data_IF_652578703860
#
_entry.id   IF_652578703860
#
_cell.length_a   1.000
_cell.length_b   1.000
_cell.length_c   1.000
_cell.angle_alpha   90.00
_cell.angle_beta   90.00
_cell.angle_gamma   90.00
#
_symmetry.space_group_name_H-M   'P 1'
#
loop_
_entity.id
_entity.type
_entity.pdbx_description
1 polymer ?
#
# COMPACT_ATOMS: atom_id res chain seq x y z
N UNK A 1 -6.93 95.78 37.14
CA UNK A 1 -7.32 94.73 38.26
C UNK A 1 -7.30 93.27 37.87
N UNK A 2 -6.56 91.97 38.45
CA UNK A 2 -6.26 90.82 38.11
C UNK A 2 -7.11 90.28 37.32
N UNK A 3 -6.54 89.65 36.21
CA UNK A 3 -7.17 88.76 35.41
C UNK A 3 -6.06 87.77 35.22
N UNK A 4 -5.98 86.44 36.13
CA UNK A 4 -4.73 85.29 36.19
C UNK A 4 -5.03 84.43 35.13
N UNK A 5 -3.71 84.25 34.25
CA UNK A 5 -3.56 82.98 33.15
C UNK A 5 -4.10 81.64 33.68
N UNK A 6 -4.84 81.00 32.89
CA UNK A 6 -4.80 79.93 32.66
C UNK A 6 -4.33 78.90 32.08
N UNK A 7 -2.97 77.83 32.46
CA UNK A 7 -2.60 77.68 31.02
C UNK A 7 -3.70 76.46 30.42
N UNK A 8 -3.11 75.80 29.39
CA UNK A 8 -4.18 74.87 28.50
C UNK A 8 -3.17 73.37 29.15
N UNK A 9 -4.18 72.21 29.09
CA UNK A 9 -3.54 70.97 29.00
C UNK A 9 -3.58 70.36 28.09
N UNK A 10 -2.30 70.08 27.51
CA UNK A 10 -2.22 69.44 26.17
C UNK A 10 -2.61 67.60 26.39
N UNK A 11 -3.79 67.21 26.05
CA UNK A 11 -4.22 65.79 25.71
C UNK A 11 -3.83 65.02 24.82
N UNK A 12 -2.76 64.08 24.95
CA UNK A 12 -1.60 63.64 24.41
C UNK A 12 -2.98 62.18 23.60
N UNK A 13 -3.45 62.45 21.94
CA UNK A 13 -4.35 61.08 21.95
C UNK A 13 -2.98 60.46 21.00
N UNK A 14 -3.10 59.13 21.85
CA UNK A 14 -2.65 57.11 21.24
C UNK A 14 -3.68 57.11 20.05
N UNK A 15 -2.59 56.97 18.79
CA UNK A 15 -3.24 56.92 17.84
C UNK A 15 -2.60 55.42 17.61
N UNK A 16 -3.65 54.08 18.04
CA UNK A 16 -3.00 52.65 17.73
C UNK A 16 -2.72 52.59 15.75
N UNK A 17 -1.96 52.17 15.43
CA UNK A 17 -2.02 51.93 14.09
C UNK A 17 -2.68 50.60 13.95
N UNK A 18 -4.10 50.62 13.44
CA UNK A 18 -4.65 49.77 12.26
C UNK A 18 -3.42 48.82 11.40
N UNK A 19 -3.40 47.66 11.84
CA UNK A 19 -2.26 46.67 10.91
C UNK A 19 -3.75 46.53 9.42
N UNK A 20 -3.19 46.83 8.75
CA UNK A 20 -3.61 46.21 7.58
C UNK A 20 -3.55 44.46 7.29
N UNK A 21 -4.31 43.90 7.39
CA UNK A 21 -4.60 42.39 7.22
C UNK A 21 -4.21 42.52 5.80
N UNK A 22 -3.30 41.84 5.57
CA UNK A 22 -3.04 41.15 3.83
C UNK A 22 -4.07 40.00 3.57
N UNK A 23 -4.45 40.36 2.52
CA UNK A 23 -5.35 38.60 2.08
C UNK A 23 -4.90 38.15 1.25
N UNK A 24 -3.78 38.08 0.89
CA UNK A 24 -3.05 36.92 -0.09
C UNK A 24 -2.18 36.11 1.29
N UNK A 25 -2.15 35.73 2.42
CA UNK A 25 -1.77 34.80 3.28
C UNK A 25 -2.87 33.83 3.74
N UNK A 26 -3.12 32.60 2.49
CA UNK A 26 -3.38 31.87 2.91
C UNK A 26 -2.70 30.77 4.29
N UNK A 27 -3.26 30.70 5.02
CA UNK A 27 -2.68 30.21 6.09
C UNK A 27 -1.69 29.16 5.88
N UNK A 28 -0.89 28.65 6.71
CA UNK A 28 -0.51 26.97 6.04
C UNK A 28 -0.95 25.71 7.37
N UNK A 29 -2.43 25.85 6.64
CA UNK A 29 -2.57 24.11 7.13
C UNK A 29 -2.01 23.32 5.74
N UNK A 30 -0.37 23.48 6.32
CA UNK A 30 0.62 22.40 5.51
C UNK A 30 -0.59 21.02 6.44
N UNK A 31 -1.84 20.51 5.24
CA UNK A 31 -2.24 18.94 5.74
C UNK A 31 -1.04 18.27 6.44
N UNK A 32 -1.14 18.04 7.14
CA UNK A 32 -0.04 17.10 8.04
C UNK A 32 -0.29 15.99 7.54
N UNK A 33 0.95 15.41 6.82
CA UNK A 33 1.68 14.32 6.06
C UNK A 33 1.04 13.22 7.25
N UNK A 34 -0.16 12.32 7.65
CA UNK A 34 -0.55 11.31 8.44
C UNK A 34 0.40 10.54 8.39
N UNK A 35 1.11 10.36 9.56
CA UNK A 35 2.22 9.31 9.78
C UNK A 35 2.23 7.95 9.03
N UNK A 36 2.73 6.87 8.63
CA UNK A 36 2.99 5.71 8.06
C UNK A 36 2.73 5.06 9.48
N UNK A 37 2.18 3.80 8.74
CA UNK A 37 2.04 2.87 9.93
C UNK A 37 3.75 2.57 10.37
N UNK A 38 4.24 2.52 11.57
CA UNK A 38 5.07 1.97 12.61
C UNK A 38 5.60 0.81 12.20
N UNK A 39 5.67 -0.26 11.39
CA UNK A 39 5.41 -1.80 11.27
C UNK A 39 6.89 -2.28 11.20
N UNK A 40 7.88 -1.19 10.45
CA UNK A 40 9.08 -1.35 10.36
C UNK A 40 9.44 -2.23 9.14
N UNK A 41 8.04 -1.91 8.01
CA UNK A 41 8.24 -2.46 6.48
C UNK A 41 8.35 -0.83 5.81
N UNK A 42 8.75 -1.11 4.54
CA UNK A 42 8.81 0.00 3.48
C UNK A 42 9.70 0.99 3.91
N UNK A 43 10.57 1.11 5.03
CA UNK A 43 10.81 2.19 5.13
C UNK A 43 11.61 3.02 3.78
N UNK A 44 12.15 2.71 2.92
CA UNK A 44 12.34 3.45 1.98
C UNK A 44 11.44 2.71 0.50
N UNK A 45 10.78 3.33 -0.52
CA UNK A 45 10.41 2.80 -1.57
C UNK A 45 10.79 1.24 -2.16
N UNK A 46 9.92 0.52 -1.80
CA UNK A 46 9.95 -1.12 -2.34
C UNK A 46 10.20 -1.10 -3.40
N UNK A 47 11.42 -2.02 -3.76
CA UNK A 47 12.36 -1.69 -5.02
C UNK A 47 12.14 -3.97 -6.00
N UNK A 48 11.63 -3.51 -6.70
CA UNK A 48 11.88 -5.39 -7.42
C UNK A 48 11.26 -5.63 -8.88
N UNK A 49 10.43 -6.41 -9.12
CA UNK A 49 10.23 -6.48 -10.30
C UNK A 49 8.66 -7.36 -9.99
N UNK A 50 7.56 -7.37 -11.09
CA UNK A 50 6.17 -7.80 -11.29
C UNK A 50 5.88 -8.32 -12.37
N UNK A 51 5.03 -9.32 -12.47
CA UNK A 51 4.72 -10.00 -13.98
C UNK A 51 4.28 -9.45 -15.10
N UNK A 52 3.18 -8.59 -14.35
CA UNK A 52 2.05 -8.00 -15.34
C UNK A 52 2.68 -7.90 -16.23
N UNK A 53 3.41 -6.24 -17.09
CA UNK A 53 3.14 -5.87 -17.91
C UNK A 53 3.24 -6.46 -19.14
N UNK A 54 4.36 -7.69 -18.92
CA UNK A 54 4.92 -8.26 -19.97
C UNK A 54 4.41 -9.62 -19.90
N UNK A 55 3.98 -9.84 -19.34
CA UNK A 55 3.30 -11.27 -19.10
C UNK A 55 2.03 -11.92 -19.15
N UNK A 56 1.54 -10.48 -18.53
CA UNK A 56 -0.39 -10.91 -18.10
C UNK A 56 -0.39 -12.27 -17.45
N UNK A 57 -1.52 -12.40 -18.21
CA UNK A 57 -1.74 -14.71 -17.54
C UNK A 57 -0.77 -15.44 -17.67
N UNK A 58 0.24 -15.01 -18.66
CA UNK A 58 1.18 -16.12 -19.24
C UNK A 58 2.10 -16.37 -17.76
N UNK A 59 1.37 -16.29 -16.66
CA UNK A 59 2.95 -16.60 -15.32
C UNK A 59 2.70 -18.13 -14.84
N UNK A 60 3.76 -18.94 -14.32
CA UNK A 60 3.97 -19.91 -14.49
C UNK A 60 4.93 -20.02 -13.27
N UNK A 61 5.51 -21.37 -12.22
CA UNK A 61 6.72 -21.11 -11.58
C UNK A 61 7.96 -20.98 -12.23
N UNK A 62 7.79 -21.73 -13.76
CA UNK A 62 9.04 -21.85 -14.03
C UNK A 62 9.62 -20.23 -14.59
N UNK A 63 8.35 -19.49 -15.32
CA UNK A 63 8.48 -18.16 -15.34
C UNK A 63 9.60 -17.23 -14.26
N UNK A 64 8.84 -17.28 -13.08
CA UNK A 64 9.19 -16.52 -11.76
C UNK A 64 10.85 -16.80 -11.39
N UNK A 65 10.77 -18.55 -11.31
CA UNK A 65 12.05 -19.03 -11.20
C UNK A 65 13.27 -18.30 -11.87
N UNK A 66 13.34 -18.20 -13.18
CA UNK A 66 14.09 -18.00 -14.34
C UNK A 66 14.22 -16.26 -13.89
N UNK A 67 12.61 -15.96 -14.07
CA UNK A 67 13.08 -14.07 -13.44
C UNK A 67 14.10 -13.97 -12.37
N UNK A 68 13.84 -14.57 -10.97
CA UNK A 68 14.26 -14.44 -9.68
C UNK A 68 15.94 -14.15 -10.15
N UNK A 69 16.34 -16.11 -10.62
CA UNK A 69 17.63 -15.69 -11.51
C UNK A 69 17.95 -15.07 -12.11
N UNK A 70 17.66 -14.19 -12.75
CA UNK A 70 17.88 -13.18 -14.12
C UNK A 70 18.00 -11.87 -13.14
N UNK A 71 17.48 -11.46 -12.18
CA UNK A 71 17.70 -10.65 -11.09
C UNK A 71 19.01 -10.34 -10.18
N UNK A 72 19.09 -11.81 -10.10
CA UNK A 72 20.68 -11.93 -8.97
C UNK A 72 21.79 -12.11 -10.21
N UNK A 73 21.58 -12.85 -11.22
CA UNK A 73 22.86 -12.81 -12.47
C UNK A 73 22.86 -11.33 -13.10
N UNK A 74 22.34 -10.76 -12.91
CA UNK A 74 22.08 -9.19 -13.47
C UNK A 74 22.55 -8.16 -12.85
N UNK A 75 22.94 -8.53 -11.20
CA UNK A 75 23.20 -7.69 -10.35
C UNK A 75 22.30 -6.54 -9.86
N UNK A 76 21.09 -6.78 -10.66
CA UNK A 76 19.63 -5.89 -10.11
C UNK A 76 19.31 -5.75 -8.41
N UNK A 77 19.74 -7.64 -8.28
CA UNK A 77 19.75 -7.67 -6.63
C UNK A 77 20.22 -6.63 -5.61
N UNK A 78 21.76 -7.02 -6.18
CA UNK A 78 22.46 -6.39 -5.57
C UNK A 78 22.48 -4.42 -5.62
N UNK A 79 21.84 -4.26 -6.53
CA UNK A 79 21.49 -2.33 -7.00
C UNK A 79 20.29 -2.49 -5.92
N UNK A 80 19.90 -3.16 -5.36
CA UNK A 80 18.17 -3.15 -4.49
C UNK A 80 17.12 -3.50 -4.92
N UNK A 81 17.09 -4.26 -6.01
CA UNK A 81 15.77 -4.93 -6.27
C UNK A 81 15.34 -5.98 -5.54
N UNK A 82 14.62 -6.53 -4.33
CA UNK A 82 14.29 -6.93 -3.79
C UNK A 82 13.68 -7.81 -3.74
N UNK A 83 12.07 -7.67 -4.55
CA UNK A 83 10.58 -8.37 -4.75
C UNK A 83 10.68 -9.17 -6.03
N UNK A 84 10.15 -9.97 -6.43
CA UNK A 84 9.43 -10.96 -7.34
C UNK A 84 8.18 -10.92 -7.16
N UNK A 85 7.29 -10.30 -7.73
CA UNK A 85 6.12 -10.36 -7.08
C UNK A 85 5.65 -11.03 -8.37
N UNK A 86 4.71 -11.85 -8.20
CA UNK A 86 3.22 -12.47 -9.36
C UNK A 86 1.88 -11.75 -9.06
N UNK A 87 1.59 -11.05 -10.38
CA UNK A 87 0.59 -10.69 -10.28
C UNK A 87 -0.77 -11.22 -10.64
N UNK A 88 -1.57 -10.93 -11.13
CA UNK A 88 -3.21 -11.67 -11.49
C UNK A 88 -3.18 -13.51 -12.20
N UNK A 89 -4.01 -14.17 -12.25
CA UNK A 89 -4.02 -15.25 -12.40
C UNK A 89 -3.28 -16.39 -12.23
N UNK A 90 -2.50 -16.37 -11.30
CA UNK A 90 -1.97 -17.37 -10.26
C UNK A 90 -2.77 -18.56 -9.75
N UNK A 91 -4.17 -17.91 -9.45
CA UNK A 91 -5.18 -18.61 -8.76
C UNK A 91 -6.49 -19.38 -9.62
N UNK A 92 -7.29 -19.93 -9.51
CA UNK A 92 -8.19 -20.31 -10.34
C UNK A 92 -9.54 -20.88 -9.35
N UNK A 93 -8.89 -21.11 -8.39
CA UNK A 93 -10.86 -21.79 -7.51
C UNK A 93 -10.62 -20.86 -6.09
N UNK A 94 -11.49 -21.34 -5.19
CA UNK A 94 -11.72 -21.69 -3.96
C UNK A 94 -12.08 -23.04 -3.63
N UNK A 95 -11.01 -23.87 -3.18
CA UNK A 95 -11.68 -24.99 -2.56
C UNK A 95 -12.66 -25.20 -1.47
N UNK A 96 -13.69 -26.37 -1.38
CA UNK A 96 -14.67 -26.35 -0.71
C UNK A 96 -14.55 -25.94 0.95
N UNK A 97 -13.63 -25.75 1.58
CA UNK A 97 -12.93 -24.50 2.59
C UNK A 97 -12.88 -23.16 2.75
N UNK A 98 -13.17 -22.77 1.46
CA UNK A 98 -12.57 -21.54 0.98
C UNK A 98 -11.59 -21.20 0.56
N UNK A 99 -10.52 -22.05 0.39
CA UNK A 99 -9.20 -21.44 0.58
C UNK A 99 -8.63 -21.12 -0.91
N UNK A 100 -7.71 -19.91 -1.40
CA UNK A 100 -7.47 -19.99 -2.81
C UNK A 100 -6.46 -21.16 -2.99
N UNK A 101 -6.99 -21.50 -4.20
CA UNK A 101 -6.29 -22.66 -5.18
C UNK A 101 -5.30 -22.05 -6.51
N UNK A 102 -3.98 -22.18 -6.36
CA UNK A 102 -3.04 -21.58 -7.33
C UNK A 102 -3.31 -22.80 -7.99
N UNK A 103 -3.10 -22.08 -9.95
CA UNK A 103 -3.17 -23.28 -10.98
C UNK A 103 -2.22 -24.46 -11.02
N UNK A 104 -2.49 -25.84 -10.51
CA UNK A 104 -1.45 -26.44 -10.39
C UNK A 104 -0.91 -27.19 -11.86
N UNK A 105 -0.91 -26.51 -12.99
CA UNK A 105 -0.73 -27.02 -14.07
C UNK A 105 0.73 -25.91 -14.53
N UNK A 106 0.40 -24.98 -13.70
CA UNK A 106 1.23 -23.38 -13.49
C UNK A 106 2.29 -23.42 -12.63
N UNK A 107 1.79 -24.29 -11.47
CA UNK A 107 2.59 -24.08 -10.38
C UNK A 107 2.30 -25.92 -9.49
N UNK A 108 3.36 -26.61 -10.14
CA UNK A 108 3.18 -27.75 -10.14
C UNK A 108 3.43 -28.20 -8.90
N UNK A 109 4.30 -27.34 -8.49
CA UNK A 109 4.81 -27.49 -6.66
C UNK A 109 4.35 -26.91 -5.49
N UNK A 110 3.56 -25.64 -5.99
CA UNK A 110 2.85 -24.81 -5.07
C UNK A 110 3.25 -23.80 -4.53
N UNK A 111 3.04 -22.61 -4.37
CA UNK A 111 3.43 -21.13 -4.39
C UNK A 111 4.22 -20.94 -2.93
N UNK A 112 4.40 -21.80 -1.54
CA UNK A 112 5.22 -21.89 -0.84
C UNK A 112 6.48 -22.33 -1.56
N UNK A 113 6.17 -23.52 -1.99
CA UNK A 113 7.90 -23.65 -2.69
C UNK A 113 8.32 -23.11 -4.08
N UNK A 114 7.78 -22.28 -4.35
CA UNK A 114 7.78 -21.21 -4.91
C UNK A 114 8.66 -19.72 -4.69
N UNK A 115 7.63 -19.75 -3.26
CA UNK A 115 7.98 -18.28 -2.15
C UNK A 115 10.12 -18.98 -1.61
N UNK A 116 9.99 -20.47 -1.06
CA UNK A 116 10.98 -20.89 -0.65
C UNK A 116 12.04 -20.91 -1.59
N UNK A 117 12.41 -20.94 -2.92
CA UNK A 117 12.97 -20.69 -4.22
C UNK A 117 13.82 -18.97 -4.20
N UNK A 118 12.29 -18.87 -4.15
CA UNK A 118 12.54 -16.73 -4.34
C UNK A 118 13.72 -16.77 -3.34
N UNK A 119 13.55 -16.76 -1.80
CA UNK A 119 14.15 -16.35 -0.61
C UNK A 119 15.71 -16.93 -0.52
N UNK A 120 15.75 -18.23 -0.88
CA UNK A 120 17.39 -19.10 -1.20
C UNK A 120 17.94 -18.25 -2.29
N UNK A 121 17.25 -16.91 -2.95
CA UNK A 121 18.05 -16.24 -4.05
C UNK A 121 18.17 -14.77 -3.32
N UNK A 122 18.15 -14.58 -2.14
CA UNK A 122 18.25 -13.70 -1.19
C UNK A 122 16.94 -12.31 -1.99
N UNK A 123 15.77 -12.97 -2.27
CA UNK A 123 14.74 -12.17 -2.90
C UNK A 123 13.60 -12.80 -1.82
N UNK A 124 12.62 -11.57 -1.73
CA UNK A 124 11.48 -11.35 -1.38
C UNK A 124 10.18 -11.88 -2.31
N UNK A 125 8.91 -12.84 -1.96
CA UNK A 125 8.21 -13.07 -2.66
C UNK A 125 7.27 -12.56 -2.37
N UNK A 126 6.48 -11.91 -3.71
CA UNK A 126 4.96 -10.94 -3.47
C UNK A 126 4.23 -12.12 -4.34
N UNK A 127 2.55 -11.57 -3.90
CA UNK A 127 1.71 -11.76 -4.65
C UNK A 127 0.77 -11.15 -4.61
N UNK A 128 -0.28 -11.37 -5.45
CA UNK A 128 -1.40 -10.71 -5.87
C UNK A 128 -2.67 -10.82 -5.36
N UNK A 129 -3.55 -10.39 -4.95
CA UNK A 129 -5.23 -10.55 -4.97
C UNK A 129 -5.96 -9.06 -5.21
N UNK A 130 -7.22 -9.16 -4.80
CA UNK A 130 -8.09 -8.53 -4.89
C UNK A 130 -9.09 -8.22 -3.53
N UNK A 131 -9.27 -6.98 -3.28
CA UNK A 131 -10.20 -6.50 -1.84
C UNK A 131 -11.81 -6.28 -2.48
N UNK A 132 -12.25 -6.76 -3.76
CA UNK A 132 -13.61 -7.11 -4.36
C UNK A 132 -13.95 -8.92 -4.42
N UNK A 133 -14.82 -9.13 -4.85
CA UNK A 133 -15.34 -10.48 -4.77
C UNK A 133 -14.35 -11.33 -5.73
N UNK A 134 -14.04 -10.66 -7.04
CA UNK A 134 -13.02 -11.09 -8.00
C UNK A 134 -12.15 -9.91 -8.11
N UNK A 135 -10.88 -10.52 -8.67
CA UNK A 135 -9.74 -9.92 -9.68
C UNK A 135 -9.93 -9.08 -11.00
N UNK A 136 -9.33 -8.60 -11.28
CA UNK A 136 -9.34 -7.75 -12.31
C UNK A 136 -10.06 -9.37 -13.83
N UNK A 137 -9.29 -10.12 -13.40
CA UNK A 137 -8.98 -11.41 -14.49
C UNK A 137 -10.10 -12.20 -14.21
N UNK A 138 -11.28 -12.33 -13.34
CA UNK A 138 -12.22 -12.77 -13.08
C UNK A 138 -11.72 -13.85 -12.40
N UNK A 139 -10.60 -13.87 -11.15
CA UNK A 139 -9.96 -14.73 -10.89
C UNK A 139 -10.88 -14.53 -8.95
N UNK A 140 -10.82 -15.58 -8.33
CA UNK A 140 -11.73 -15.21 -6.69
C UNK A 140 -10.24 -14.32 -6.14
N UNK A 141 -11.22 -13.08 -5.50
CA UNK A 141 -10.63 -11.70 -4.76
C UNK A 141 -11.12 -12.33 -3.42
N UNK A 142 -10.13 -11.51 -2.13
CA UNK A 142 -10.55 -11.99 -1.18
C UNK A 142 -11.28 -11.34 -0.03
N UNK A 143 -12.84 -10.57 -0.85
CA UNK A 143 -13.61 -10.11 -0.04
C UNK A 143 -14.41 -10.96 0.44
N UNK A 144 -14.22 -10.50 1.92
CA UNK A 144 -15.08 -12.29 3.27
C UNK A 144 -14.22 -13.56 3.14
N UNK A 145 -12.92 -13.15 2.51
CA UNK A 145 -11.75 -14.28 3.50
C UNK A 145 -10.60 -13.94 3.16
N UNK A 146 -10.50 -12.26 3.78
CA UNK A 146 -9.00 -11.67 3.84
C UNK A 146 -8.74 -12.03 5.50
N UNK A 147 -9.12 -12.61 6.52
CA UNK A 147 -8.71 -13.20 7.30
C UNK A 147 -7.89 -14.44 6.86
N UNK A 148 -8.73 -15.50 6.38
CA UNK A 148 -8.54 -16.72 5.77
C UNK A 148 -6.79 -16.45 4.41
N UNK A 149 -7.29 -15.70 3.54
CA UNK A 149 -6.13 -15.39 2.47
C UNK A 149 -4.72 -15.08 3.45
N UNK A 150 -4.61 -14.20 4.27
CA UNK A 150 -3.79 -13.12 4.83
C UNK A 150 -2.94 -14.64 5.43
N UNK A 151 -3.54 -15.34 6.48
CA UNK A 151 -3.11 -16.86 6.78
C UNK A 151 -2.46 -17.34 5.94
N UNK A 152 -3.26 -17.99 5.03
CA UNK A 152 -2.53 -18.29 3.68
C UNK A 152 -1.10 -17.82 2.88
N UNK A 153 -1.08 -16.52 2.27
CA UNK A 153 -0.29 -16.09 2.34
C UNK A 153 0.90 -15.83 3.51
N UNK A 154 0.91 -15.81 4.70
CA UNK A 154 1.60 -15.52 5.34
C UNK A 154 2.29 -17.38 5.74
N UNK A 155 1.44 -18.77 5.97
CA UNK A 155 1.90 -19.54 5.77
C UNK A 155 2.65 -20.26 4.53
N UNK A 156 2.38 -19.29 3.17
CA UNK A 156 3.75 -19.80 2.17
C UNK A 156 4.45 -18.94 1.97
N UNK A 157 4.86 -18.45 3.39
CA UNK A 157 5.92 -17.02 3.32
C UNK A 157 5.83 -16.33 2.20
N UNK A 158 4.99 -15.45 1.69
CA UNK A 158 4.52 -14.01 1.34
C UNK A 158 5.50 -13.26 1.92
N UNK A 159 6.09 -11.58 0.91
CA UNK A 159 6.55 -10.52 1.90
C UNK A 159 6.31 -9.36 1.55
N UNK A 160 5.00 -9.77 0.57
CA UNK A 160 4.78 -8.58 -0.59
C UNK A 160 3.08 -8.72 -0.78
N UNK A 161 2.31 -8.50 -0.63
CA UNK A 161 0.69 -8.32 -1.31
C UNK A 161 0.24 -7.24 -2.11
N UNK A 162 -0.34 -7.13 -3.43
CA UNK A 162 -0.37 -6.40 -3.99
C UNK A 162 -2.14 -6.75 -4.02
N UNK A 163 -3.04 -5.76 -3.46
CA UNK A 163 -3.88 -6.08 -3.51
C UNK A 163 -4.82 -5.20 -4.13
N UNK A 164 -5.86 -5.59 -5.17
CA UNK A 164 -6.38 -4.67 -6.21
C UNK A 164 -7.75 -4.23 -5.66
N UNK A 165 -8.51 -3.02 -6.67
CA UNK A 165 -9.80 -2.96 -6.28
C UNK A 165 -10.83 -3.08 -7.49
N UNK A 166 -10.86 -4.20 -8.09
CA UNK A 166 -11.95 -4.71 -9.17
C UNK A 166 -13.17 -6.12 -8.55
N UNK A 167 -14.36 -5.34 -9.08
CA UNK A 167 -15.38 -6.12 -8.72
C UNK A 167 -15.93 -5.84 -7.01
N UNK A 168 -15.55 -4.16 -6.74
CA UNK A 168 -15.64 -3.89 -5.26
C UNK A 168 -16.29 -2.48 -5.16
N UNK A 169 -17.18 -2.45 -6.37
CA UNK A 169 -18.27 -1.36 -7.14
C UNK A 169 -18.91 -0.61 -5.67
N UNK A 170 -19.44 -1.37 -4.81
CA UNK A 170 -20.20 -1.03 -3.83
C UNK A 170 -19.77 -1.12 -2.46
N UNK A 171 -18.12 -1.03 -2.20
CA UNK A 171 -17.46 -0.95 -0.92
C UNK A 171 -16.99 0.01 -0.62
N UNK A 172 -16.71 0.06 0.38
CA UNK A 172 -15.61 1.42 1.11
C UNK A 172 -14.08 1.25 1.08
N UNK A 173 -13.18 1.87 0.38
CA UNK A 173 -11.95 1.69 -0.37
C UNK A 173 -11.54 1.12 0.99
N UNK A 174 -11.18 2.82 2.32
CA UNK A 174 -10.64 2.57 3.84
C UNK A 174 -10.94 1.23 4.44
N UNK A 175 -12.11 1.23 4.65
CA UNK A 175 -12.84 -0.16 4.97
C UNK A 175 -12.31 -1.54 4.58
N UNK A 176 -12.13 -1.52 3.22
CA UNK A 176 -11.61 -3.22 2.91
C UNK A 176 -9.96 -3.28 2.89
N UNK A 177 -9.61 -2.08 2.77
CA UNK A 177 -7.69 -1.95 3.04
C UNK A 177 -7.70 -2.06 4.60
N UNK A 178 -8.51 -1.82 5.38
CA UNK A 178 -8.17 -1.85 6.71
C UNK A 178 -8.35 -3.04 7.37
N UNK A 179 -9.35 -3.81 7.08
CA UNK A 179 -9.74 -5.04 7.65
C UNK A 179 -8.66 -6.35 6.76
N UNK A 180 -8.05 -5.87 5.46
CA UNK A 180 -7.23 -6.80 4.76
C UNK A 180 -5.64 -6.58 5.70
N UNK A 181 -4.80 -5.32 6.07
CA UNK A 181 -4.29 -4.89 6.60
C UNK A 181 -3.79 -5.64 8.14
N UNK A 182 -5.34 -5.67 8.99
CA UNK A 182 -5.76 -6.04 10.67
C UNK A 182 -5.28 -7.76 10.15
N UNK A 183 -5.91 -8.36 8.87
CA UNK A 183 -6.16 -9.53 8.90
C UNK A 183 -3.97 -9.91 8.53
N UNK A 184 -3.63 -8.98 7.76
CA UNK A 184 -1.81 -9.20 7.38
C UNK A 184 -0.91 -9.40 8.73
N UNK A 185 -1.90 -8.09 9.59
CA UNK A 185 -0.84 -8.16 11.29
C UNK A 185 -1.30 -9.69 11.83
N UNK A 186 -2.44 -9.78 11.68
CA UNK A 186 -2.88 -10.86 12.81
C UNK A 186 -2.27 -12.19 12.45
N UNK A 187 -1.67 -12.40 11.32
CA UNK A 187 -1.26 -13.69 10.75
C UNK A 187 0.85 -13.74 10.78
N UNK A 188 1.21 -13.05 11.22
CA UNK A 188 1.83 -12.76 12.39
C UNK A 188 3.19 -12.88 11.36
N UNK A 189 3.04 -12.56 10.06
CA UNK A 189 4.35 -12.33 9.31
C UNK A 189 4.12 -11.17 8.47
N UNK A 190 5.58 -10.47 8.60
CA UNK A 190 6.15 -9.04 8.27
C UNK A 190 5.78 -9.10 7.00
N UNK A 191 4.32 -8.29 5.95
CA UNK A 191 4.31 -8.51 4.95
C UNK A 191 3.87 -7.03 4.32
N UNK A 192 4.81 -6.67 3.65
CA UNK A 192 4.82 -5.16 2.67
C UNK A 192 3.12 -5.30 2.12
N UNK A 193 1.95 -4.39 2.72
CA UNK A 193 1.18 -4.04 1.79
C UNK A 193 0.71 -3.14 0.77
N UNK A 194 0.66 -3.43 -0.31
CA UNK A 194 0.61 -2.73 -1.84
C UNK A 194 -0.76 -2.58 -2.25
N UNK A 195 -1.35 -1.65 -2.05
CA UNK A 195 -3.19 -1.08 -2.09
C UNK A 195 -2.95 -0.48 -3.54
N UNK A 196 -3.89 -1.05 -4.17
CA UNK A 196 -4.16 -0.83 -5.39
C UNK A 196 -5.56 -0.11 -5.90
N UNK A 197 -6.03 0.68 -5.85
CA UNK A 197 -7.58 1.25 -6.25
C UNK A 197 -7.13 2.93 -6.94
N UNK A 198 -6.09 2.69 -7.62
CA UNK A 198 -5.95 3.58 -8.94
C UNK A 198 -5.82 4.79 -8.54
N UNK A 199 -6.06 5.63 -7.34
CA UNK A 199 -5.96 6.78 -6.63
C UNK A 199 -7.54 7.23 -6.58
N UNK A 200 -8.24 6.34 -6.67
CA UNK A 200 -9.97 6.67 -7.26
C UNK A 200 -10.54 7.33 -5.92
N UNK A 201 -9.90 6.98 -4.50
CA UNK A 201 -10.62 7.14 -3.24
C UNK A 201 -10.02 8.00 -2.37
N UNK A 202 -9.03 8.89 -2.99
CA UNK A 202 -8.10 9.48 -2.76
C UNK A 202 -7.13 8.69 -1.22
N UNK A 203 -6.25 7.51 -1.96
CA UNK A 203 -5.84 7.12 -1.09
C UNK A 203 -4.68 7.60 0.04
N UNK A 204 -3.61 8.72 -0.58
CA UNK A 204 -3.32 9.62 -0.37
C UNK A 204 -3.52 9.98 0.92
N UNK A 205 -4.79 10.14 1.90
CA UNK A 205 -5.46 10.66 2.94
C UNK A 205 -5.72 10.06 3.99
N UNK A 206 -5.81 8.20 3.44
CA UNK A 206 -6.02 7.25 4.27
C UNK A 206 -4.96 6.29 4.75
N UNK A 207 -4.82 6.11 3.07
CA UNK A 207 -3.72 4.44 3.41
C UNK A 207 -2.35 4.67 4.20
N UNK A 208 -1.85 5.99 4.34
CA UNK A 208 -0.70 5.93 5.60
C UNK A 208 -0.76 5.13 7.05
N UNK A 209 -2.39 4.79 7.20
CA UNK A 209 -2.68 4.60 8.49
C UNK A 209 -2.88 3.19 8.16
N UNK A 210 -2.65 2.99 7.04
CA UNK A 210 -3.52 1.29 7.00
C UNK A 210 -1.87 0.60 6.53
#
# INVERSE_FOLDING_TARGET
>A
MHSRLAKPVLAALLIAPLAASDPGRASPAARAARAALDNGLARTPPMGWNSWNHFGCNVSEQLIKETADAIVASGMRDAGYRYVVIDDCWEVARDAAGALVADSTRFPHGIKTLADYVHAKGLGFGIYTDAGTNTCQRRPGTYGHEDQDARTFAAWSVDYVKEDWCHAEHLDAPTQYAKFRDALAKAGRPIVFSICEWGSNQPWEWAPQI
#
